data_IF_541254400941
#
_entry.id   IF_541254400941
#
_cell.length_a   1.000
_cell.length_b   1.000
_cell.length_c   1.000
_cell.angle_alpha   90.00
_cell.angle_beta   90.00
_cell.angle_gamma   90.00
#
_symmetry.space_group_name_H-M   'P 1'
#
loop_
_entity.id
_entity.type
_entity.pdbx_description
1 polymer ?
#
# COMPACT_ATOMS: atom_id res chain seq x y z
N UNK A 1 -22.41 5.01 10.69
CA UNK A 1 -22.22 4.52 9.77
C UNK A 1 -21.78 5.26 8.12
N UNK A 2 -23.06 6.63 8.18
CA UNK A 2 -22.16 6.85 6.84
C UNK A 2 -21.55 8.29 7.04
N UNK A 3 -21.24 8.42 8.82
CA UNK A 3 -19.94 9.49 9.17
C UNK A 3 -18.62 8.71 9.01
N UNK A 4 -18.60 7.22 9.26
CA UNK A 4 -17.41 5.95 9.59
C UNK A 4 -17.25 5.90 7.64
N UNK A 5 -17.65 6.36 6.98
CA UNK A 5 -17.77 5.96 5.59
C UNK A 5 -17.21 7.37 5.10
N UNK A 6 -17.75 8.82 5.73
CA UNK A 6 -17.12 9.72 4.94
C UNK A 6 -15.61 10.18 5.82
N UNK A 7 -15.60 9.99 7.32
CA UNK A 7 -14.67 10.51 7.60
C UNK A 7 -13.74 9.43 7.52
N UNK A 8 -12.10 9.72 7.42
CA UNK A 8 -11.05 8.90 7.47
C UNK A 8 -9.68 9.24 8.72
N UNK A 9 -9.53 8.28 9.08
CA UNK A 9 -8.27 8.20 10.26
C UNK A 9 -6.80 8.71 9.09
N UNK A 10 -5.96 9.55 9.70
CA UNK A 10 -4.48 9.50 9.14
C UNK A 10 -3.45 8.80 10.18
N UNK A 11 -3.29 7.54 10.18
CA UNK A 11 -2.92 6.87 11.08
C UNK A 11 -0.99 6.94 10.39
N UNK A 12 -0.37 7.49 11.66
CA UNK A 12 1.08 7.63 11.62
C UNK A 12 1.57 6.37 12.64
N UNK A 13 2.55 6.14 11.75
CA UNK A 13 3.11 4.79 12.59
C UNK A 13 4.66 4.40 11.90
N UNK A 14 5.46 3.90 12.63
CA UNK A 14 6.79 3.33 12.38
C UNK A 14 6.75 1.76 12.27
N UNK A 15 7.06 1.70 10.75
CA UNK A 15 8.15 0.41 11.06
C UNK A 15 9.72 0.24 10.55
N UNK A 16 9.73 -1.34 11.02
CA UNK A 16 11.22 -1.34 10.89
C UNK A 16 10.94 -2.74 9.95
N UNK A 17 12.08 -1.88 8.75
CA UNK A 17 11.98 -2.66 7.47
C UNK A 17 13.41 -3.61 7.32
N UNK A 18 13.45 -4.77 7.58
CA UNK A 18 14.43 -5.41 7.41
C UNK A 18 15.27 -5.07 5.67
N UNK A 19 16.86 -5.10 5.93
CA UNK A 19 17.42 -4.83 4.52
C UNK A 19 17.36 -3.15 4.25
N UNK A 20 16.50 -2.25 5.10
CA UNK A 20 16.74 -1.46 4.57
C UNK A 20 18.03 -0.45 4.70
N UNK A 21 18.25 0.01 3.54
CA UNK A 21 19.54 0.83 3.90
C UNK A 21 19.69 2.56 4.88
N UNK A 22 20.82 2.55 5.25
CA UNK A 22 20.76 3.32 6.57
C UNK A 22 20.50 5.13 6.16
N UNK A 23 20.82 5.36 5.10
CA UNK A 23 20.20 6.62 4.05
C UNK A 23 18.91 6.94 4.07
N UNK A 24 18.25 5.39 4.05
CA UNK A 24 16.41 5.92 4.04
C UNK A 24 15.57 5.84 5.63
N UNK A 25 16.74 5.38 6.66
CA UNK A 25 15.99 5.72 7.79
C UNK A 25 15.08 7.11 7.90
N UNK A 26 14.34 6.98 8.84
CA UNK A 26 13.43 7.89 8.62
C UNK A 26 12.43 8.56 7.19
N UNK A 27 12.61 7.70 6.10
CA UNK A 27 12.11 8.02 5.01
C UNK A 27 10.52 7.97 5.22
N UNK A 28 9.29 8.73 4.74
CA UNK A 28 8.15 8.93 4.93
C UNK A 28 7.23 8.44 3.83
N UNK A 29 6.09 7.69 3.70
CA UNK A 29 5.46 6.80 2.53
C UNK A 29 3.95 8.03 3.12
N UNK A 30 2.91 7.99 2.71
CA UNK A 30 1.72 7.68 2.41
C UNK A 30 1.34 6.97 1.52
N UNK A 31 0.67 6.09 2.12
CA UNK A 31 -0.31 4.86 1.74
C UNK A 31 -1.92 5.14 2.03
N UNK A 32 -2.11 4.79 0.24
CA UNK A 32 -3.77 5.11 -0.14
C UNK A 32 -4.07 3.55 -0.62
N UNK A 33 -5.60 3.28 -0.23
CA UNK A 33 -6.06 2.65 -0.76
C UNK A 33 -7.31 2.68 -0.97
N UNK A 34 -8.13 1.96 -2.02
CA UNK A 34 -9.23 1.70 -2.18
C UNK A 34 -9.81 2.80 -2.21
N UNK A 35 -9.87 4.24 -2.90
CA UNK A 35 -10.18 5.36 -3.57
C UNK A 35 -11.71 5.39 -3.62
N UNK A 36 -11.96 4.20 -4.38
CA UNK A 36 -13.64 4.35 -5.43
C UNK A 36 -14.01 5.34 -5.88
N UNK A 37 -15.09 5.49 -5.61
CA UNK A 37 -15.84 6.63 -5.83
C UNK A 37 -16.14 7.92 -4.81
N UNK A 38 -14.87 7.77 -3.91
CA UNK A 38 -14.71 8.70 -2.93
C UNK A 38 -13.35 9.81 -3.37
N UNK A 39 -14.25 11.15 -3.07
CA UNK A 39 -13.72 12.22 -3.31
C UNK A 39 -12.48 12.58 -2.44
N UNK A 40 -10.69 12.69 -2.80
CA UNK A 40 -9.92 12.99 -1.83
C UNK A 40 -10.42 14.68 -1.94
N UNK A 41 -9.67 15.12 -0.44
CA UNK A 41 -9.79 16.53 -0.51
C UNK A 41 -8.43 17.31 -0.41
N UNK A 42 -7.63 18.19 -0.72
CA UNK A 42 -6.69 18.58 -0.73
C UNK A 42 -6.44 18.80 1.22
N UNK A 43 -7.06 20.01 1.64
CA UNK A 43 -7.26 20.28 2.39
C UNK A 43 -6.97 19.03 3.61
N UNK A 44 -7.38 17.66 3.36
CA UNK A 44 -7.11 16.60 4.31
C UNK A 44 -5.49 15.87 3.73
N UNK A 45 -4.69 16.76 3.38
CA UNK A 45 -3.33 16.22 2.73
C UNK A 45 -2.27 16.99 2.92
N UNK A 46 -2.75 18.61 3.49
CA UNK A 46 -2.09 19.62 3.77
C UNK A 46 -1.11 19.20 4.36
N UNK A 47 -1.10 18.60 5.43
CA UNK A 47 0.10 18.49 6.55
C UNK A 47 0.68 17.44 6.31
N UNK A 48 0.31 16.85 5.04
CA UNK A 48 1.29 15.94 4.59
C UNK A 48 2.23 16.08 3.46
N UNK A 49 1.77 17.01 2.91
CA UNK A 49 2.82 17.45 1.73
C UNK A 49 4.05 18.17 2.21
N UNK A 50 4.88 18.24 1.54
CA UNK A 50 6.82 18.11 2.10
C UNK A 50 6.85 17.47 3.09
N UNK A 51 6.28 16.30 3.87
CA UNK A 51 7.05 15.75 4.87
C UNK A 51 7.15 14.28 4.66
N UNK A 52 6.35 13.75 2.87
CA UNK A 52 6.20 12.39 2.85
C UNK A 52 7.50 12.27 1.68
N UNK A 53 8.28 11.33 1.38
CA UNK A 53 9.24 11.05 0.56
C UNK A 53 8.40 10.59 -0.82
N UNK A 54 7.41 9.58 -0.67
CA UNK A 54 6.31 8.90 -1.59
C UNK A 54 4.85 8.65 -1.45
N UNK A 55 4.44 8.97 -2.27
CA UNK A 55 2.88 8.40 -2.30
C UNK A 55 2.84 7.26 -2.97
N UNK A 56 2.09 5.60 -2.37
CA UNK A 56 1.88 4.95 -2.64
C UNK A 56 0.17 4.12 -2.57
N UNK A 57 -0.20 3.94 -3.84
CA UNK A 57 -1.59 3.60 -4.03
C UNK A 57 -1.73 1.81 -4.05
N UNK A 58 -2.93 1.57 -3.31
CA UNK A 58 -2.92 0.40 -2.96
C UNK A 58 -3.91 -0.57 -4.01
N UNK A 59 -3.90 0.47 -5.44
CA UNK A 59 -5.13 0.07 -6.01
C UNK A 59 -6.62 0.07 -5.97
N UNK A 60 -7.62 -0.50 -6.55
CA UNK A 60 -9.11 0.29 -6.72
C UNK A 60 -9.45 1.65 -6.85
N UNK A 61 -8.49 2.48 -7.28
CA UNK A 61 -8.93 4.09 -7.99
C UNK A 61 -9.97 4.28 -8.63
N UNK A 62 -9.87 2.79 -9.14
CA UNK A 62 -11.87 3.24 -9.91
C UNK A 62 -12.79 2.09 -9.85
N UNK A 63 -13.81 2.20 -10.51
CA UNK A 63 -14.70 0.93 -10.47
C UNK A 63 -15.70 1.33 -11.50
N UNK A 64 -16.35 0.15 -11.73
CA UNK A 64 -17.62 -0.11 -13.22
C UNK A 64 -18.71 1.51 -13.10
N UNK A 65 -18.41 2.63 -13.84
CA UNK A 65 -19.39 3.39 -13.76
C UNK A 65 -18.77 5.02 -12.78
N UNK A 66 -17.33 4.70 -12.81
CA UNK A 66 -17.11 5.71 -12.04
C UNK A 66 -16.96 7.26 -13.01
N UNK A 67 -16.74 8.21 -12.57
CA UNK A 67 -16.98 9.24 -13.45
C UNK A 67 -15.22 9.56 -13.22
N UNK A 68 -14.82 9.34 -14.86
CA UNK A 68 -13.03 9.32 -14.68
C UNK A 68 -12.56 10.85 -14.29
N UNK A 69 -13.18 12.24 -14.62
CA UNK A 69 -12.89 12.71 -13.83
C UNK A 69 -12.60 13.44 -12.72
N UNK A 70 -13.28 12.45 -11.57
CA UNK A 70 -13.22 12.04 -10.08
C UNK A 70 -11.70 11.22 -9.64
N UNK A 71 -11.54 10.18 -10.69
CA UNK A 71 -10.27 9.54 -10.89
C UNK A 71 -8.78 10.58 -10.79
N UNK A 72 -8.76 11.88 -12.44
CA UNK A 72 -8.23 12.55 -12.21
C UNK A 72 -7.78 13.62 -11.14
N UNK A 73 -9.06 13.62 -11.04
CA UNK A 73 -8.88 14.79 -9.20
C UNK A 73 -8.18 14.09 -8.29
N UNK A 74 -8.22 13.37 -8.14
CA UNK A 74 -7.74 12.18 -7.12
C UNK A 74 -6.42 11.62 -7.31
N UNK A 75 -6.10 11.42 -8.59
CA UNK A 75 -4.56 11.25 -8.83
C UNK A 75 -3.61 12.80 -9.10
N UNK A 76 -4.48 13.66 -9.48
CA UNK A 76 -3.61 14.79 -9.56
C UNK A 76 -3.06 15.30 -7.59
N UNK A 77 -4.10 15.11 -7.24
CA UNK A 77 -3.79 15.74 -5.47
C UNK A 77 -2.82 14.53 -4.86
N UNK A 78 -3.03 13.33 -5.14
CA UNK A 78 -1.76 12.63 -4.44
C UNK A 78 -0.63 13.13 -4.99
N UNK A 79 -0.55 12.93 -7.24
CA UNK A 79 1.27 12.98 -7.40
C UNK A 79 1.64 14.80 -7.09
N UNK A 80 0.49 15.38 -6.57
CA UNK A 80 1.03 16.95 -6.19
C UNK A 80 1.56 17.10 -4.86
N UNK A 81 1.81 15.87 -4.19
CA UNK A 81 2.27 15.86 -2.79
C UNK A 81 3.68 15.06 -2.54
N UNK A 82 4.13 14.26 -3.50
CA UNK A 82 5.34 13.55 -3.58
C UNK A 82 5.28 12.50 -4.67
N UNK A 83 6.45 12.29 -5.20
CA UNK A 83 6.11 11.10 -6.64
C UNK A 83 5.39 9.92 -6.29
N UNK A 84 4.53 9.48 -6.72
CA UNK A 84 3.27 8.53 -6.76
C UNK A 84 3.82 7.55 -7.54
N UNK A 85 3.55 6.27 -6.94
CA UNK A 85 3.20 4.99 -7.31
C UNK A 85 1.58 4.05 -7.58
N UNK A 86 1.26 3.42 -8.53
CA UNK A 86 0.25 2.61 -8.30
C UNK A 86 0.24 1.41 -8.42
N UNK A 87 -0.23 0.40 -8.19
CA UNK A 87 -0.82 -1.25 -9.16
C UNK A 87 -2.22 -1.21 -9.03
N UNK A 88 -3.01 -1.94 -10.42
CA UNK A 88 -4.48 -2.36 -10.56
C UNK A 88 -4.60 -2.91 -9.58
N UNK A 89 -6.17 -3.08 -9.03
CA UNK A 89 -6.87 -3.58 -8.35
C UNK A 89 -8.09 -3.89 -8.99
N UNK A 90 -8.34 -4.92 -8.40
CA UNK A 90 -9.88 -5.81 -9.36
C UNK A 90 -10.91 -5.18 -9.90
N UNK A 91 -11.00 -4.06 -9.33
CA UNK A 91 -12.64 -2.81 -9.50
C UNK A 91 -11.42 -2.24 -11.00
N UNK A 92 -10.17 -1.74 -10.71
CA UNK A 92 -9.25 -1.10 -11.67
C UNK A 92 -9.46 -1.73 -13.06
N UNK A 93 -9.24 -3.05 -12.97
CA UNK A 93 -9.24 -3.78 -13.94
C UNK A 93 -11.11 -4.29 -14.34
N UNK A 94 -11.62 -4.36 -14.21
CA UNK A 94 -13.72 -4.13 -14.60
C UNK A 94 -13.93 -2.67 -14.85
N UNK A 95 -13.27 -1.46 -14.55
CA UNK A 95 -13.72 -0.38 -14.99
C UNK A 95 -12.76 0.36 -16.19
N UNK A 96 -11.98 -0.32 -16.68
CA UNK A 96 -11.14 -0.24 -18.05
C UNK A 96 -9.64 0.84 -17.81
N UNK A 97 -8.99 -0.63 -18.20
CA UNK A 97 -7.59 -0.51 -17.69
C UNK A 97 -6.60 0.66 -18.45
N UNK A 98 -7.03 0.86 -20.04
CA UNK A 98 -6.72 1.93 -21.21
C UNK A 98 -6.60 3.08 -20.51
N UNK A 99 -8.14 3.36 -20.16
CA UNK A 99 -8.79 4.76 -19.93
C UNK A 99 -7.66 4.89 -18.44
N UNK A 100 -7.79 4.23 -17.42
CA UNK A 100 -6.99 4.07 -16.27
C UNK A 100 -5.42 4.55 -16.37
N UNK A 101 -5.04 4.39 -16.93
CA UNK A 101 -3.66 3.80 -17.62
C UNK A 101 -3.11 5.46 -17.90
N UNK A 102 -4.23 5.58 -19.27
CA UNK A 102 -3.90 7.57 -19.42
C UNK A 102 -4.19 8.24 -18.19
N UNK A 103 -5.12 8.68 -17.49
CA UNK A 103 -5.50 9.44 -16.70
C UNK A 103 -4.21 9.52 -15.44
N UNK A 104 -3.68 8.01 -14.52
CA UNK A 104 -2.07 7.79 -14.44
C UNK A 104 -1.02 8.76 -15.04
N UNK A 105 -1.01 8.61 -15.93
CA UNK A 105 0.26 9.35 -16.94
C UNK A 105 -0.02 10.35 -16.90
N UNK A 106 -1.48 11.34 -17.22
CA UNK A 106 -1.66 12.75 -17.31
C UNK A 106 -1.55 12.78 -16.07
N UNK A 107 -1.67 12.65 -14.95
CA UNK A 107 -1.57 12.69 -13.47
C UNK A 107 -0.27 12.50 -12.86
N UNK A 108 0.66 12.38 -13.42
CA UNK A 108 2.00 11.72 -13.12
C UNK A 108 2.32 10.99 -11.74
N UNK A 109 1.56 9.58 -12.30
CA UNK A 109 1.71 8.44 -11.22
C UNK A 109 2.11 7.30 -11.80
N UNK A 110 3.06 7.06 -11.51
CA UNK A 110 3.66 5.33 -12.27
C UNK A 110 2.80 4.68 -11.72
N UNK A 111 2.34 3.30 -13.07
CA UNK A 111 2.02 2.45 -12.51
C UNK A 111 2.77 1.33 -12.68
N UNK A 112 2.56 0.36 -11.76
CA UNK A 112 3.77 -0.42 -11.74
C UNK A 112 3.07 -1.87 -12.26
N UNK A 113 3.43 -2.68 -13.09
CA UNK A 113 2.19 -3.68 -13.32
C UNK A 113 3.83 -5.17 -13.85
N UNK A 114 3.74 -5.58 -12.29
CA UNK A 114 4.87 -6.96 -12.66
C UNK A 114 5.60 -5.84 -12.76
N UNK A 115 6.34 -4.97 -12.50
CA UNK A 115 7.66 -3.81 -12.40
C UNK A 115 7.91 -3.46 -11.16
N UNK A 116 9.30 -3.04 -11.20
CA UNK A 116 10.47 -2.28 -10.59
C UNK A 116 10.79 -1.48 -10.24
N UNK A 117 10.54 -0.25 -9.72
CA UNK A 117 11.15 0.95 -9.65
C UNK A 117 12.33 1.41 -8.36
N UNK A 118 13.27 1.79 -8.98
CA UNK A 118 14.65 2.06 -8.11
C UNK A 118 14.41 3.18 -7.13
N UNK A 119 13.76 3.26 -6.05
CA UNK A 119 14.33 4.58 -5.10
C UNK A 119 15.36 5.03 -4.55
N UNK A 120 16.23 6.13 -5.31
CA UNK A 120 17.22 6.33 -5.22
C UNK A 120 17.55 7.74 -3.83
N UNK A 121 18.45 7.28 -2.89
CA UNK A 121 18.75 7.76 -1.80
C UNK A 121 20.28 8.42 -1.59
N UNK A 122 20.87 9.18 -2.53
CA UNK A 122 22.42 8.89 -1.97
C UNK A 122 23.01 8.19 -2.93
N UNK A 123 23.93 7.34 -2.46
CA UNK A 123 24.68 5.76 -2.96
C UNK A 123 23.68 4.94 -2.99
N UNK A 124 22.85 4.73 -1.64
CA UNK A 124 21.67 3.73 -1.89
C UNK A 124 20.74 3.40 -2.16
N UNK A 125 20.13 2.70 -2.82
CA UNK A 125 18.90 2.09 -3.40
C UNK A 125 17.83 1.27 -2.68
N UNK A 126 16.39 1.39 -2.54
CA UNK A 126 15.30 0.31 -2.50
C UNK A 126 14.68 0.17 -3.66
N UNK A 127 14.18 -1.28 -3.58
CA UNK A 127 13.06 -1.84 -4.95
C UNK A 127 11.82 -1.40 -4.41
N UNK A 128 11.50 -0.74 -5.32
CA UNK A 128 9.51 -0.23 -4.87
C UNK A 128 9.43 -1.41 -6.58
N UNK A 129 8.26 -2.66 -5.75
CA UNK A 129 7.86 -3.69 -6.68
C UNK A 129 6.69 -3.84 -6.43
N UNK A 130 5.93 -3.51 -7.67
CA UNK A 130 4.28 -2.98 -7.88
C UNK A 130 3.67 -4.93 -8.90
N UNK A 131 3.26 -5.47 -7.65
CA UNK A 131 2.41 -6.60 -8.75
C UNK A 131 0.81 -6.60 -9.02
N UNK A 132 0.84 -6.77 -10.53
CA UNK A 132 -0.38 -6.47 -11.11
C UNK A 132 -1.63 -7.62 -10.43
N UNK A 133 -2.65 -7.46 -10.13
CA UNK A 133 -3.81 -8.10 -9.81
C UNK A 133 -4.15 -9.28 -10.20
N UNK A 134 -4.17 -10.68 -9.39
CA UNK A 134 -4.03 -12.06 -9.86
C UNK A 134 -2.81 -12.17 -10.80
N UNK A 135 -1.59 -11.68 -10.79
CA UNK A 135 0.09 -12.25 -11.94
C UNK A 135 -0.01 -13.25 -10.61
N UNK A 136 0.75 -14.07 -11.37
CA UNK A 136 1.97 -15.32 -10.96
C UNK A 136 3.20 -14.58 -10.79
N UNK A 137 3.98 -13.77 -11.35
CA UNK A 137 4.94 -13.63 -11.74
C UNK A 137 5.92 -12.33 -10.52
N UNK A 138 4.86 -12.62 -9.44
CA UNK A 138 5.39 -11.60 -8.47
C UNK A 138 6.63 -12.63 -7.49
N UNK A 139 6.70 -13.67 -7.64
CA UNK A 139 7.66 -14.19 -6.92
C UNK A 139 8.93 -14.83 -7.46
N UNK A 140 9.23 -14.68 -8.91
CA UNK A 140 9.95 -14.79 -9.90
C UNK A 140 10.50 -13.08 -9.97
N UNK A 141 9.79 -12.30 -9.77
CA UNK A 141 10.53 -10.88 -10.04
C UNK A 141 11.22 -10.32 -8.70
N UNK A 142 10.71 -10.71 -7.52
CA UNK A 142 11.42 -10.62 -5.91
C UNK A 142 12.80 -11.85 -6.07
N UNK A 143 12.05 -12.98 -6.54
CA UNK A 143 13.90 -13.55 -6.27
C UNK A 143 14.65 -12.82 -7.39
N UNK A 144 14.61 -12.29 -8.51
CA UNK A 144 15.61 -11.53 -9.40
C UNK A 144 16.48 -10.25 -8.91
N UNK A 145 15.64 -9.84 -7.95
CA UNK A 145 16.41 -8.49 -7.59
C UNK A 145 17.08 -9.08 -6.35
N UNK A 146 17.41 -10.43 -5.87
CA UNK A 146 18.23 -10.70 -4.81
C UNK A 146 17.78 -10.47 -3.31
N UNK A 147 18.22 -11.53 -2.50
CA UNK A 147 18.26 -11.17 -0.97
C UNK A 147 19.06 -9.89 -0.01
N UNK A 148 19.88 -8.85 -0.93
CA UNK A 148 20.45 -8.11 -0.86
C UNK A 148 20.26 -7.30 -0.74
N UNK A 149 19.06 -6.55 -1.16
CA UNK A 149 18.33 -5.23 -1.55
C UNK A 149 16.96 -5.22 -0.49
N UNK A 150 16.73 -4.20 -0.22
CA UNK A 150 14.92 -4.29 0.26
C UNK A 150 14.26 -3.92 -0.48
N UNK A 151 13.16 -4.61 -0.45
CA UNK A 151 12.11 -4.69 -1.16
C UNK A 151 10.80 -4.18 -0.66
N UNK A 152 10.53 -3.41 -1.00
CA UNK A 152 9.01 -3.18 -0.70
C UNK A 152 7.97 -3.11 -1.50
N UNK A 153 6.71 -4.21 -1.45
CA UNK A 153 5.86 -4.28 -2.32
C UNK A 153 4.66 -3.75 -2.40
N UNK A 154 3.36 -3.27 -3.58
CA UNK A 154 2.79 -2.71 -3.21
C UNK A 154 2.03 -4.22 -3.85
N UNK A 155 1.03 -4.64 -3.10
CA UNK A 155 0.12 -6.10 -3.97
C UNK A 155 -1.22 -5.67 -3.47
N UNK A 156 -2.35 -5.14 -4.20
CA UNK A 156 -3.26 -5.01 -4.14
C UNK A 156 -4.11 -5.86 -2.82
N UNK A 157 -4.06 -7.46 -3.27
CA UNK A 157 -4.91 -8.53 -2.95
C UNK A 157 -4.25 -9.13 -1.86
N UNK A 158 -4.52 -9.39 -0.35
CA UNK A 158 -3.34 -9.39 0.64
C UNK A 158 -3.51 -11.12 0.70
N UNK A 159 -4.26 -12.03 0.15
CA UNK A 159 -3.85 -13.28 -0.54
C UNK A 159 -3.05 -13.35 -1.48
N UNK A 160 -2.60 -12.58 -2.19
CA UNK A 160 -1.89 -12.65 -3.07
C UNK A 160 -0.93 -12.63 -2.40
N UNK A 161 -0.90 -11.21 -1.36
CA UNK A 161 0.64 -10.14 -1.25
C UNK A 161 1.27 -11.76 -0.01
N UNK A 162 0.68 -12.57 0.91
CA UNK A 162 0.82 -13.65 1.20
C UNK A 162 1.86 -14.90 0.47
N UNK A 163 1.34 -14.81 -0.69
CA UNK A 163 2.10 -15.85 -1.62
C UNK A 163 3.94 -15.39 -1.63
N UNK A 164 4.32 -14.21 -1.67
CA UNK A 164 5.36 -13.09 -1.42
C UNK A 164 6.29 -13.21 -0.40
N UNK A 165 5.17 -13.67 0.92
CA UNK A 165 6.01 -13.76 2.13
C UNK A 165 7.42 -13.50 2.24
N UNK A 166 7.78 -14.75 1.98
CA UNK A 166 9.22 -15.40 2.38
C UNK A 166 10.65 -14.16 1.67
N UNK A 167 9.69 -13.30 0.70
CA UNK A 167 10.77 -12.88 -0.21
C UNK A 167 10.61 -11.21 -0.44
N UNK A 168 9.78 -10.39 0.52
CA UNK A 168 9.43 -8.95 0.65
C UNK A 168 10.11 -8.41 2.39
N UNK A 169 10.41 -7.16 2.42
CA UNK A 169 10.54 -6.55 3.49
C UNK A 169 9.67 -5.96 3.87
N UNK A 170 8.90 -5.65 3.63
CA UNK A 170 7.34 -4.60 3.65
C UNK A 170 6.62 -5.31 2.61
N UNK A 171 5.02 -5.50 2.80
CA UNK A 171 3.95 -5.35 1.62
C UNK A 171 3.35 -4.60 1.91
N UNK A 172 2.35 -3.52 0.69
CA UNK A 172 0.78 -2.66 1.60
C UNK A 172 0.15 -3.24 0.25
N UNK A 173 -0.93 -3.79 1.35
CA UNK A 173 -1.89 -4.28 0.46
C UNK A 173 -3.18 -3.45 1.04
N UNK A 174 -4.35 -3.48 0.07
CA UNK A 174 -6.02 -3.10 0.67
C UNK A 174 -7.00 -3.93 0.08
N UNK A 175 -7.71 -3.82 -0.76
CA UNK A 175 -8.78 -4.79 -1.10
C UNK A 175 -9.78 -5.52 -0.02
N UNK A 176 -9.41 -5.69 1.27
CA UNK A 176 -10.56 -5.90 1.89
C UNK A 176 -11.48 -5.00 2.99
N UNK A 177 -11.49 -4.17 2.70
CA UNK A 177 -12.09 -2.75 3.40
C UNK A 177 -12.42 -3.05 4.74
N UNK A 178 -11.16 -4.07 5.28
CA UNK A 178 -11.68 -4.56 6.65
C UNK A 178 -12.89 -5.17 7.12
N UNK A 179 -13.64 -5.55 5.71
CA UNK A 179 -14.65 -6.02 6.24
C UNK A 179 -15.96 -4.84 5.91
N UNK A 180 -15.71 -3.69 6.17
CA UNK A 180 -16.67 -2.85 6.03
C UNK A 180 -17.54 -2.50 6.63
N UNK A 181 -18.13 -3.32 7.51
CA UNK A 181 -19.36 -3.64 8.01
C UNK A 181 -18.78 -4.54 9.44
N UNK A 182 -18.53 -4.51 10.23
CA UNK A 182 -18.34 -5.27 11.51
C UNK A 182 -18.74 -5.01 13.08
N UNK A 183 -19.26 -5.60 12.93
CA UNK A 183 -20.43 -5.88 14.20
C UNK A 183 -19.45 -6.27 15.92
N UNK A 184 -20.21 -5.79 16.65
CA UNK A 184 -19.38 -5.95 17.67
C UNK A 184 -19.17 -7.97 18.40
N UNK A 185 -18.10 -8.21 18.18
CA UNK A 185 -18.79 -9.72 18.88
C UNK A 185 -18.68 -10.56 17.88
N UNK A 186 -19.26 -10.73 16.75
CA UNK A 186 -19.57 -11.12 15.64
C UNK A 186 -18.82 -10.60 14.32
N UNK A 187 -17.79 -10.02 13.98
CA UNK A 187 -17.00 -9.51 13.38
C UNK A 187 -17.53 -9.22 11.92
N UNK A 188 -16.84 -9.13 10.47
CA UNK A 188 -17.32 -8.50 9.66
C UNK A 188 -18.49 -9.27 9.05
N UNK A 189 -19.06 -8.56 8.73
CA UNK A 189 -20.39 -9.31 7.87
C UNK A 189 -20.22 -9.34 6.42
N UNK A 190 -19.50 -8.95 5.62
CA UNK A 190 -19.55 -9.50 4.23
C UNK A 190 -18.29 -10.09 4.01
N UNK A 191 -16.98 -10.00 4.67
CA UNK A 191 -15.45 -10.44 4.59
C UNK A 191 -15.89 -12.17 4.39
N UNK A 192 -15.26 -12.54 2.99
CA UNK A 192 -15.19 -14.41 3.14
C UNK A 192 -13.81 -14.76 4.08
N UNK A 193 -14.25 -15.95 4.47
CA UNK A 193 -13.31 -16.82 5.41
C UNK A 193 -12.31 -16.65 5.32
N UNK A 194 -11.46 -16.51 3.69
CA UNK A 194 -10.61 -16.66 3.66
C UNK A 194 -9.59 -15.33 3.93
N UNK A 195 -10.25 -13.90 3.58
CA UNK A 195 -9.91 -12.79 4.20
C UNK A 195 -10.12 -12.50 5.97
N UNK A 196 -10.83 -12.95 6.32
CA UNK A 196 -10.93 -13.10 7.42
C UNK A 196 -9.48 -13.02 8.51
N UNK A 197 -8.72 -14.07 8.34
CA UNK A 197 -6.98 -14.00 9.16
C UNK A 197 -6.78 -12.65 8.60
N UNK A 198 -6.62 -12.41 7.76
CA UNK A 198 -6.19 -10.81 6.97
C UNK A 198 -7.33 -9.69 6.38
N UNK A 199 -7.88 -9.52 7.52
CA UNK A 199 -8.55 -8.57 7.11
C UNK A 199 -7.96 -6.94 7.16
N UNK A 200 -7.52 -6.83 8.49
CA UNK A 200 -6.55 -5.20 8.61
C UNK A 200 -5.55 -5.17 9.29
N UNK A 201 -4.75 -3.91 9.49
CA UNK A 201 -3.61 -4.03 10.07
C UNK A 201 -2.62 -4.97 9.86
N UNK A 202 -1.66 -4.72 10.90
CA UNK A 202 -0.08 -5.45 10.45
C UNK A 202 0.21 -6.46 10.80
N UNK A 203 0.79 -7.40 9.77
CA UNK A 203 0.86 -9.17 10.08
C UNK A 203 2.63 -9.04 9.95
N UNK A 204 3.49 -10.17 10.58
CA UNK A 204 4.49 -10.29 10.30
C UNK A 204 4.09 -11.48 8.87
N UNK A 205 5.55 -11.13 8.07
CA UNK A 205 5.72 -12.12 7.06
C UNK A 205 6.77 -13.70 7.60
N UNK A 206 6.16 -14.77 7.00
CA UNK A 206 7.35 -15.85 7.03
C UNK A 206 8.44 -15.34 6.83
N UNK A 207 9.85 -15.42 6.81
CA UNK A 207 11.01 -15.69 6.12
C UNK A 207 11.36 -17.04 5.95
N UNK A 208 12.07 -17.28 4.76
CA UNK A 208 13.41 -18.29 4.68
C UNK A 208 14.00 -18.79 5.81
N UNK A 209 14.23 -20.02 6.15
CA UNK A 209 14.64 -20.55 7.28
C UNK A 209 16.41 -19.99 7.18
N UNK A 210 16.73 -18.84 5.91
CA UNK A 210 18.34 -18.76 5.93
C UNK A 210 18.05 -17.25 6.51
N UNK A 211 16.59 -17.00 6.69
CA UNK A 211 16.59 -15.30 7.13
C UNK A 211 15.87 -14.95 8.22
N UNK A 212 16.27 -15.92 9.29
CA UNK A 212 15.49 -16.01 10.56
C UNK A 212 15.68 -14.99 11.72
N UNK A 213 16.45 -14.00 11.25
CA UNK A 213 16.65 -13.01 12.15
C UNK A 213 15.94 -11.95 11.79
N UNK A 214 15.28 -11.16 10.77
CA UNK A 214 14.76 -10.37 10.31
C UNK A 214 13.06 -10.61 9.74
N UNK A 215 11.89 -10.68 10.80
CA UNK A 215 10.99 -10.61 9.90
C UNK A 215 9.73 -9.11 8.82
N UNK A 216 9.90 -9.54 7.84
CA UNK A 216 9.14 -8.76 6.90
C UNK A 216 7.67 -8.25 8.11
N UNK A 217 7.44 -7.28 7.09
CA UNK A 217 6.06 -6.83 7.85
C UNK A 217 5.10 -6.49 6.21
N UNK A 218 3.44 -6.74 6.81
CA UNK A 218 2.87 -6.40 5.71
C UNK A 218 1.70 -6.05 6.23
N UNK A 219 1.35 -4.83 5.64
CA UNK A 219 -0.13 -3.96 6.33
C UNK A 219 -1.31 -4.19 5.25
N UNK A 220 -2.45 -4.30 5.81
CA UNK A 220 -3.42 -4.61 4.87
C UNK A 220 -4.75 -3.17 5.82
N UNK A 221 -4.64 -2.26 4.64
CA UNK A 221 -5.54 -0.83 4.88
C UNK A 221 -6.99 -1.23 4.69
N UNK A 222 -7.72 -0.88 5.63
CA UNK A 222 -9.00 -0.62 5.66
C UNK A 222 -9.43 0.44 4.20
N UNK A 223 -8.66 1.02 3.52
CA UNK A 223 -9.05 1.78 2.59
C UNK A 223 -9.77 3.17 3.13
N UNK A 224 -9.38 3.80 2.13
CA UNK A 224 -10.04 5.37 2.04
C UNK A 224 -11.73 5.01 1.61
N UNK A 225 -11.84 4.37 0.64
CA UNK A 225 -13.48 4.46 -0.23
C UNK A 225 -14.54 3.61 0.87
N UNK A 226 -14.88 3.21 -0.29
CA UNK A 226 -16.12 2.12 0.28
C UNK A 226 -16.90 1.19 -0.91
N UNK A 227 -16.83 -0.06 -0.66
CA UNK A 227 -17.47 -1.28 -1.90
C UNK A 227 -18.77 -1.23 -1.56
N UNK A 228 -19.51 -1.46 -3.13
CA UNK A 228 -21.07 -1.42 -2.77
C UNK A 228 -21.99 -0.26 -2.04
N UNK A 229 -21.54 -0.38 -0.72
CA UNK A 229 -22.58 0.62 0.36
C UNK A 229 -21.46 1.87 0.58
N UNK A 230 -22.11 3.15 0.98
CA UNK A 230 -21.78 4.21 0.99
C UNK A 230 -21.75 4.11 2.98
N UNK A 231 -21.15 3.20 3.14
CA UNK A 231 -21.61 3.00 4.85
C UNK A 231 -20.19 2.74 5.44
N UNK A 232 -19.99 2.36 6.61
CA UNK A 232 -18.76 1.68 7.25
C UNK A 232 -19.53 1.71 8.58
N UNK A 233 -19.04 0.64 9.75
CA UNK A 233 -19.44 0.33 11.02
C UNK A 233 -18.67 -0.40 11.58
N UNK A 234 -18.04 0.17 12.82
CA UNK A 234 -16.67 -0.74 13.38
C UNK A 234 -15.30 -0.58 12.56
N UNK A 235 -15.27 -0.04 11.21
CA UNK A 235 -14.43 -0.04 10.39
C UNK A 235 -14.12 1.29 9.64
N UNK A 236 -13.20 2.37 10.75
CA UNK A 236 -13.57 3.71 9.90
C UNK A 236 -12.53 3.43 8.64
N UNK A 237 -12.48 4.24 7.59
CA UNK A 237 -11.70 4.43 6.18
C UNK A 237 -10.61 5.15 6.95
N UNK A 238 -9.33 4.63 6.02
CA UNK A 238 -8.35 5.28 6.57
C UNK A 238 -6.90 5.68 5.36
N UNK A 239 -5.49 6.21 5.73
CA UNK A 239 -4.65 6.25 5.51
C UNK A 239 -3.70 6.42 6.29
N UNK A 240 -2.33 5.77 5.79
CA UNK A 240 -1.24 5.46 6.70
C UNK A 240 -0.09 7.14 6.42
N UNK A 241 0.58 7.10 7.20
CA UNK A 241 1.64 7.69 6.92
C UNK A 241 2.76 6.87 7.98
N UNK A 242 3.49 6.30 6.79
CA UNK A 242 4.53 5.41 7.64
C UNK A 242 5.84 5.64 7.37
N UNK A 243 6.43 5.85 8.56
CA UNK A 243 8.34 5.89 8.75
C UNK A 243 8.74 4.77 8.61
N UNK A 244 9.53 4.92 7.90
CA UNK A 244 10.58 3.31 7.44
C UNK A 244 11.31 3.54 8.51
N UNK A 245 12.36 2.85 9.40
CA UNK A 245 13.13 2.28 10.05
C UNK A 245 14.08 1.01 10.10
N UNK A 246 15.25 1.71 9.87
CA UNK A 246 16.25 0.34 10.33
C UNK A 246 16.40 -0.20 10.99
N UNK A 247 16.02 -1.82 11.38
CA UNK A 247 16.00 -2.36 12.50
C UNK A 247 17.20 -1.93 13.38
N UNK A 248 17.26 -2.09 14.67
CA UNK A 248 17.76 -1.68 15.91
C UNK A 248 19.06 -2.40 16.06
N UNK A 249 18.83 -3.46 15.61
CA UNK A 249 20.37 -4.52 15.76
C UNK A 249 21.39 -4.20 14.81
N UNK A 250 20.45 -3.85 13.51
CA UNK A 250 21.74 -2.98 12.44
C UNK A 250 22.36 -1.93 12.17
N UNK A 251 21.15 -1.09 13.07
CA UNK A 251 21.64 0.52 13.53
C UNK A 251 23.24 0.55 14.54
N UNK A 252 23.49 -0.94 15.44
CA UNK A 252 24.87 -0.70 16.43
C UNK A 252 25.44 -1.40 15.77
N UNK A 253 25.94 -2.53 15.00
CA UNK A 253 26.89 -2.78 13.90
C UNK A 253 27.56 -1.78 13.25
N UNK A 254 26.85 -0.99 12.38
CA UNK A 254 27.12 -0.01 11.61
C UNK A 254 28.11 1.11 12.32
N UNK A 255 28.11 1.39 13.97
CA UNK A 255 28.49 2.34 14.52
C UNK A 255 29.24 1.61 15.48
N UNK A 256 29.63 0.64 14.71
CA UNK A 256 31.52 0.26 15.85
C UNK A 256 32.63 0.58 14.54
N UNK A 257 33.37 1.67 14.87
CA UNK A 257 34.87 2.05 14.47
C UNK A 257 35.80 0.80 13.60
#
# INVERSE_FOLDING_TARGET
>A
MWREAHIHQMIEEEVEVPHLPTSFDGAMILYVSDTHKRKLKQKDLENVKNKVDWVLIGGDVAEKGISWSLVRHNMKILSNIAPSFTVYGNHDKRAGTAQLARILRESDVKLLQDDVEYLQRGNDRLSLIGIDYRSKQGDVLLQQIGNRFCKIAIVHDPLQALRLEENADLILSGHTHGGQLVLPFFGPLFLSKAYRPVSNGWYSLKRSPEDVHQEGKMLVSRGYGTNHLPLRLGCPAEMHIITLRVPAEKALTEKQP
#
